data_IF_064503698481
#
_entry.id   IF_064503698481
#
_cell.length_a   1.000
_cell.length_b   1.000
_cell.length_c   1.000
_cell.angle_alpha   90.00
_cell.angle_beta   90.00
_cell.angle_gamma   90.00
#
_symmetry.space_group_name_H-M   'P 1'
#
loop_
_entity.id
_entity.type
_entity.pdbx_description
1 polymer ?
#
# COMPACT_ATOMS: atom_id res chain seq x y z
N UNK A 1 29.90 8.35 -58.38
CA UNK A 1 29.37 7.35 -57.22
C UNK A 1 31.04 7.20 -56.60
N UNK A 2 30.79 8.02 -55.47
CA UNK A 2 31.72 8.31 -54.21
C UNK A 2 31.24 9.39 -53.24
N UNK A 3 30.27 9.42 -52.89
CA UNK A 3 29.43 10.73 -52.24
C UNK A 3 28.69 10.16 -51.36
N UNK A 4 28.67 8.69 -50.94
CA UNK A 4 27.94 7.59 -50.14
C UNK A 4 28.70 7.30 -49.00
N UNK A 5 29.69 8.38 -48.38
CA UNK A 5 30.26 7.53 -47.65
C UNK A 5 30.98 8.62 -46.09
N UNK A 6 29.77 9.51 -46.61
CA UNK A 6 30.13 11.05 -44.93
C UNK A 6 28.56 11.85 -45.27
N UNK A 7 27.89 11.12 -44.51
CA UNK A 7 26.92 11.53 -43.46
C UNK A 7 26.55 10.52 -42.73
N UNK A 8 27.21 10.23 -41.59
CA UNK A 8 26.91 9.51 -40.21
C UNK A 8 26.91 10.83 -39.48
N UNK A 9 26.06 11.69 -39.39
CA UNK A 9 25.95 11.96 -37.98
C UNK A 9 24.33 12.80 -37.70
N UNK A 10 23.66 12.71 -36.85
CA UNK A 10 23.34 13.11 -35.95
C UNK A 10 21.76 14.04 -36.24
N UNK A 11 20.53 13.54 -35.87
CA UNK A 11 19.33 13.39 -35.38
C UNK A 11 18.67 12.82 -34.74
N UNK A 12 19.16 13.22 -33.11
CA UNK A 12 18.50 13.20 -31.86
C UNK A 12 17.45 11.98 -31.48
N UNK A 13 17.70 11.35 -30.61
CA UNK A 13 16.86 10.65 -29.72
C UNK A 13 15.52 11.54 -29.49
N UNK A 14 14.20 10.62 -30.03
CA UNK A 14 13.27 11.35 -28.98
C UNK A 14 12.80 10.57 -27.87
N UNK A 15 13.05 11.65 -26.98
CA UNK A 15 12.63 10.71 -25.50
C UNK A 15 11.22 10.92 -25.00
N UNK A 16 10.64 10.27 -24.14
CA UNK A 16 9.41 9.61 -24.25
C UNK A 16 8.81 10.76 -23.46
N UNK A 17 7.65 10.34 -24.40
CA UNK A 17 6.18 11.22 -23.76
C UNK A 17 5.85 10.81 -23.05
N UNK A 18 5.81 11.32 -21.42
CA UNK A 18 4.94 10.85 -20.42
C UNK A 18 3.72 10.79 -20.86
N UNK A 19 2.94 9.64 -20.89
CA UNK A 19 1.67 9.61 -20.83
C UNK A 19 1.43 10.58 -19.56
N UNK A 20 1.13 11.94 -19.22
CA UNK A 20 0.03 12.03 -18.27
C UNK A 20 -0.82 10.99 -17.97
N UNK A 21 -0.47 10.18 -17.32
CA UNK A 21 -1.90 8.86 -16.19
C UNK A 21 -2.52 10.71 -15.35
N UNK A 22 -3.65 10.98 -15.96
CA UNK A 22 -4.37 11.51 -15.03
C UNK A 22 -4.75 10.87 -14.42
N UNK A 23 -3.91 11.11 -12.83
CA UNK A 23 -4.13 10.34 -11.67
C UNK A 23 -5.58 10.85 -11.07
N UNK A 24 -6.45 10.34 -12.08
CA UNK A 24 -8.10 10.09 -11.22
C UNK A 24 -7.69 9.14 -9.96
N UNK A 25 -8.04 10.07 -9.00
CA UNK A 25 -8.49 9.67 -7.37
C UNK A 25 -9.12 8.13 -7.69
N UNK A 26 -8.60 7.10 -8.04
CA UNK A 26 -8.84 5.52 -7.91
C UNK A 26 -8.89 5.50 -6.70
N UNK A 27 -9.94 5.59 -5.70
CA UNK A 27 -10.02 5.01 -4.41
C UNK A 27 -9.11 3.91 -4.18
N UNK A 28 -7.83 3.81 -3.88
CA UNK A 28 -7.47 2.46 -3.57
C UNK A 28 -7.80 1.76 -2.35
N UNK A 29 -8.85 0.77 -2.90
CA UNK A 29 -9.91 -0.10 -1.86
C UNK A 29 -8.39 -0.71 -1.51
N UNK A 30 -7.71 -0.28 -0.38
CA UNK A 30 -6.57 -1.02 -0.33
C UNK A 30 -7.53 -2.11 0.30
N UNK A 31 -7.04 -3.51 0.37
CA UNK A 31 -7.11 -4.51 1.17
C UNK A 31 -7.01 -4.50 2.21
N UNK A 32 -8.06 -5.11 2.91
CA UNK A 32 -8.56 -4.73 4.34
C UNK A 32 -7.49 -6.06 5.26
N UNK A 33 -6.98 -5.09 6.60
CA UNK A 33 -6.09 -5.46 7.46
C UNK A 33 -6.55 -6.86 7.68
N UNK A 34 -6.29 -8.27 7.47
CA UNK A 34 -6.54 -9.24 8.22
C UNK A 34 -6.81 -9.37 10.08
N UNK A 35 -6.06 -8.60 10.38
CA UNK A 35 -5.73 -8.81 11.54
C UNK A 35 -7.00 -7.64 12.94
N UNK A 36 -7.31 -6.22 12.15
CA UNK A 36 -8.42 -5.46 11.67
C UNK A 36 -9.76 -6.39 11.68
N UNK A 37 -9.91 -7.37 10.37
CA UNK A 37 -11.09 -7.82 10.31
C UNK A 37 -11.51 -8.67 11.06
N UNK A 38 -10.38 -9.71 11.86
CA UNK A 38 -10.63 -10.67 12.60
C UNK A 38 -10.64 -10.09 14.25
N UNK A 39 -10.68 -8.91 14.82
CA UNK A 39 -10.96 -8.06 15.57
C UNK A 39 -12.48 -7.81 15.45
N UNK A 40 -13.10 -7.38 14.43
CA UNK A 40 -14.26 -6.90 14.41
C UNK A 40 -15.08 -8.14 14.18
N UNK A 41 -14.71 -9.32 13.57
CA UNK A 41 -15.53 -10.72 13.62
C UNK A 41 -15.48 -11.20 14.88
N UNK A 42 -14.52 -10.86 16.15
CA UNK A 42 -14.84 -11.41 17.64
C UNK A 42 -15.56 -10.08 18.27
N UNK A 43 -16.59 -9.02 17.89
CA UNK A 43 -17.21 -8.63 18.05
C UNK A 43 -16.25 -7.32 18.74
N UNK A 44 -15.12 -7.36 18.93
CA UNK A 44 -14.36 -5.92 19.13
C UNK A 44 -14.22 -4.62 18.41
N UNK A 45 -13.78 -3.59 18.76
CA UNK A 45 -13.42 -2.09 18.10
C UNK A 45 -12.08 -2.06 18.27
N UNK A 46 -11.92 -1.84 16.74
CA UNK A 46 -10.44 -1.00 16.81
C UNK A 46 -9.98 0.51 17.54
N UNK A 47 -8.77 0.54 17.95
CA UNK A 47 -8.04 1.76 17.94
C UNK A 47 -6.95 1.57 17.74
N UNK A 48 -6.80 2.93 17.20
CA UNK A 48 -5.19 2.78 16.02
C UNK A 48 -4.98 4.09 17.36
N UNK A 49 -3.55 3.69 17.54
CA UNK A 49 -2.26 4.44 18.65
C UNK A 49 -1.07 4.87 17.54
N UNK A 50 -1.36 6.14 17.66
CA UNK A 50 0.10 6.80 16.90
C UNK A 50 1.31 6.77 17.76
N UNK A 51 2.34 6.11 17.16
CA UNK A 51 3.57 5.72 18.17
C UNK A 51 4.33 6.39 17.30
N UNK A 52 5.82 6.67 17.80
CA UNK A 52 7.10 6.84 16.82
C UNK A 52 7.13 6.12 16.00
N UNK A 53 7.19 4.70 16.00
CA UNK A 53 7.46 3.91 14.65
C UNK A 53 6.06 3.83 13.56
N UNK A 54 5.53 4.75 13.71
CA UNK A 54 4.09 4.62 13.06
C UNK A 54 2.85 3.86 13.71
N UNK A 55 1.75 3.56 13.62
CA UNK A 55 0.29 2.75 14.01
C UNK A 55 0.43 1.68 14.29
N UNK A 56 -0.20 1.33 15.88
CA UNK A 56 -0.46 0.15 16.36
C UNK A 56 -2.19 0.02 16.41
N UNK A 57 -2.74 -0.93 16.16
CA UNK A 57 -4.13 -1.33 16.11
C UNK A 57 -4.42 -2.01 17.46
N UNK A 58 -5.28 -1.58 18.28
CA UNK A 58 -5.90 -2.52 19.22
C UNK A 58 -7.38 -3.10 18.92
N UNK A 59 -7.21 -4.36 19.67
CA UNK A 59 -8.61 -4.58 19.35
C UNK A 59 -8.93 -4.46 20.78
N UNK A 60 -10.49 -3.80 21.38
CA UNK A 60 -10.97 -3.78 22.19
C UNK A 60 -12.22 -4.44 22.60
N UNK A 61 -12.33 -6.04 23.27
CA UNK A 61 -13.37 -6.68 23.29
C UNK A 61 -14.55 -6.47 24.32
N UNK A 62 -15.16 -6.88 23.88
CA UNK A 62 -16.57 -6.58 24.68
C UNK A 62 -16.16 -7.08 26.48
N UNK A 63 -15.97 -8.25 26.49
CA UNK A 63 -15.06 -8.45 27.46
C UNK A 63 -14.28 -7.26 28.57
N UNK A 64 -14.12 -6.31 27.62
CA UNK A 64 -12.94 -5.20 28.23
C UNK A 64 -11.51 -5.59 28.28
N UNK A 65 -11.22 -6.14 27.44
CA UNK A 65 -9.76 -7.18 27.12
C UNK A 65 -9.21 -5.69 25.68
N UNK A 66 -8.36 -5.15 25.94
CA UNK A 66 -7.51 -4.92 25.11
C UNK A 66 -5.87 -4.92 24.60
N UNK A 67 -6.19 -5.91 23.10
CA UNK A 67 -5.15 -6.69 22.60
C UNK A 67 -4.31 -6.04 21.42
N UNK A 68 -3.55 -6.36 21.17
CA UNK A 68 -2.95 -5.96 20.05
C UNK A 68 -3.11 -6.28 19.12
N UNK A 69 -3.89 -6.35 17.71
CA UNK A 69 -4.77 -6.60 16.72
C UNK A 69 -4.10 -8.11 16.55
N UNK A 70 -2.47 -7.69 15.66
CA UNK A 70 -1.54 -8.56 15.17
C UNK A 70 -1.74 -10.36 16.48
N UNK A 71 -1.29 -9.73 17.76
CA UNK A 71 -1.14 -10.58 18.73
C UNK A 71 -2.32 -11.45 18.51
N UNK A 72 -3.45 -10.59 18.67
CA UNK A 72 -4.84 -11.47 18.55
C UNK A 72 -5.13 -12.66 17.44
N UNK A 73 -4.59 -11.82 16.07
CA UNK A 73 -5.01 -12.66 15.27
C UNK A 73 -3.88 -13.66 15.00
N UNK A 74 -2.86 -13.67 15.77
CA UNK A 74 -1.63 -14.93 15.53
C UNK A 74 -2.08 -16.24 16.77
N UNK A 75 -2.86 -15.63 17.99
CA UNK A 75 -3.31 -16.55 19.07
C UNK A 75 -4.00 -17.60 18.44
N UNK A 76 -4.72 -17.12 17.73
CA UNK A 76 -5.96 -17.78 17.02
C UNK A 76 -5.79 -19.18 15.60
N UNK A 77 -4.58 -18.53 15.01
CA UNK A 77 -4.49 -19.21 13.89
C UNK A 77 -2.55 -19.70 13.69
N UNK A 78 -2.59 -20.39 14.77
CA UNK A 78 -1.51 -21.26 14.77
C UNK A 78 -1.63 -22.32 13.81
#
# INVERSE_FOLDING_TARGET
MKKILLLLTYIYLVGCTNATESLSPTKTIGVANPASVYCIKKGGKINIVKTVKGEVGYCHLANGVSIEEWTLYHQDHQ
#
